data_IF_537996997974
#
_entry.id   IF_537996997974
#
_cell.length_a   1.000
_cell.length_b   1.000
_cell.length_c   1.000
_cell.angle_alpha   90.00
_cell.angle_beta   90.00
_cell.angle_gamma   90.00
#
_symmetry.space_group_name_H-M   'P 1'
#
loop_
_entity.id
_entity.type
_entity.pdbx_description
1 polymer ?
#
# COMPACT_ATOMS: atom_id res chain seq x y z
N UNK A 1 -9.67 14.31 -5.82
CA UNK A 1 -8.19 14.04 -5.52
C UNK A 1 -7.92 13.38 -4.52
N UNK A 2 -6.54 12.70 -4.15
CA UNK A 2 -6.67 11.95 -3.06
C UNK A 2 -5.12 11.74 -2.98
N UNK A 3 -4.46 10.51 -1.89
CA UNK A 3 -3.11 9.90 -2.17
C UNK A 3 -2.29 10.36 -3.23
N UNK A 4 -1.00 10.33 -3.47
CA UNK A 4 0.07 10.06 -4.46
C UNK A 4 0.53 8.29 -4.34
N UNK A 5 -0.21 7.79 -3.19
CA UNK A 5 -0.09 6.55 -3.04
C UNK A 5 -1.32 5.51 -3.15
N UNK A 6 -1.48 4.41 -4.12
CA UNK A 6 -2.30 3.89 -4.83
C UNK A 6 -1.81 2.44 -4.49
N UNK A 7 -2.80 1.47 -4.80
CA UNK A 7 -2.39 0.49 -5.42
C UNK A 7 -3.83 -0.47 -6.45
N UNK A 8 -3.13 -0.45 -7.23
CA UNK A 8 -3.72 -0.70 -8.91
C UNK A 8 -3.63 -2.20 -8.70
N UNK A 9 -4.71 -2.66 -8.97
CA UNK A 9 -5.11 -4.14 -10.30
C UNK A 9 -4.70 -4.18 -11.71
N UNK A 10 -3.64 -5.26 -11.51
CA UNK A 10 -2.84 -5.17 -13.01
C UNK A 10 -4.13 -5.37 -14.33
N UNK A 11 -4.96 -5.37 -14.34
CA UNK A 11 -6.33 -5.09 -14.76
C UNK A 11 -6.30 -3.28 -15.40
N UNK A 12 -6.66 -3.05 -14.47
CA UNK A 12 -6.88 -1.57 -13.81
C UNK A 12 -5.51 -0.39 -14.82
N UNK A 13 -4.14 -0.99 -14.34
CA UNK A 13 -2.83 -0.43 -15.35
C UNK A 13 -2.85 -1.24 -16.41
N UNK A 14 -3.63 -1.72 -17.00
CA UNK A 14 -3.60 -2.41 -18.10
C UNK A 14 -3.79 -1.59 -18.97
N UNK A 15 -5.29 -1.49 -18.54
CA UNK A 15 -6.17 -0.32 -19.29
C UNK A 15 -5.67 1.23 -19.17
N UNK A 16 -4.95 1.71 -18.77
CA UNK A 16 -4.69 2.68 -18.20
C UNK A 16 -3.40 3.05 -19.48
N UNK A 17 -2.35 2.42 -19.55
CA UNK A 17 -1.30 2.14 -20.74
C UNK A 17 -2.25 1.63 -21.86
N UNK A 18 -2.48 0.76 -21.95
CA UNK A 18 -3.26 0.11 -23.18
C UNK A 18 -4.25 1.46 -24.19
N UNK A 19 -4.84 1.89 -23.16
CA UNK A 19 -5.95 3.10 -23.62
C UNK A 19 -6.93 2.84 -24.50
N UNK A 20 -7.14 1.55 -24.33
CA UNK A 20 -8.46 0.91 -25.38
C UNK A 20 -9.54 1.94 -25.22
N UNK A 21 -9.63 2.59 -24.22
CA UNK A 21 -11.11 3.66 -24.58
C UNK A 21 -10.34 5.30 -24.51
N UNK A 22 -10.94 6.18 -25.13
CA UNK A 22 -10.73 7.51 -24.98
C UNK A 22 -10.51 8.17 -24.04
N UNK A 23 -10.92 7.57 -22.81
CA UNK A 23 -11.05 8.39 -21.10
C UNK A 23 -9.61 8.51 -20.82
N UNK A 24 -8.61 7.31 -20.68
CA UNK A 24 -7.15 6.99 -20.48
C UNK A 24 -5.94 8.20 -20.76
N UNK A 25 -6.53 8.44 -22.22
CA UNK A 25 -5.90 8.88 -23.28
C UNK A 25 -5.95 10.30 -23.15
N UNK A 26 -7.45 10.94 -23.11
CA UNK A 26 -7.61 12.37 -22.86
C UNK A 26 -7.17 12.65 -21.10
N UNK A 27 -7.44 12.02 -20.35
CA UNK A 27 -6.83 12.47 -18.92
C UNK A 27 -5.78 12.42 -19.40
N UNK A 28 -4.65 12.03 -19.73
CA UNK A 28 -3.29 11.94 -19.45
C UNK A 28 -2.94 13.36 -20.15
N UNK A 29 -3.27 13.36 -21.04
CA UNK A 29 -2.76 14.96 -21.82
C UNK A 29 -3.20 16.16 -21.26
N UNK A 30 -4.60 15.63 -20.34
CA UNK A 30 -4.71 16.71 -19.53
C UNK A 30 -3.87 16.86 -18.46
N UNK A 31 -3.71 15.70 -17.32
CA UNK A 31 -2.53 15.28 -16.01
C UNK A 31 -1.27 15.40 -16.70
N UNK A 32 -0.90 15.28 -17.70
CA UNK A 32 0.64 16.04 -18.18
C UNK A 32 1.09 17.55 -17.76
N UNK A 33 0.00 18.47 -17.59
CA UNK A 33 0.04 19.92 -17.43
C UNK A 33 -0.37 20.09 -16.19
N UNK A 34 -0.80 19.24 -15.24
CA UNK A 34 -1.17 19.39 -13.75
C UNK A 34 -0.31 19.01 -13.07
N UNK A 35 -0.24 19.87 -11.91
CA UNK A 35 0.43 19.94 -10.61
C UNK A 35 -0.17 18.96 -9.75
N UNK A 36 0.86 17.97 -9.32
CA UNK A 36 0.61 16.11 -8.20
C UNK A 36 -0.49 15.55 -9.39
N UNK A 37 0.28 15.53 -10.83
CA UNK A 37 -0.79 14.71 -11.67
C UNK A 37 -1.40 13.25 -10.82
N UNK A 38 -0.37 12.47 -10.01
CA UNK A 38 -1.08 11.31 -9.60
C UNK A 38 -1.59 11.57 -8.52
N UNK A 39 -2.30 12.35 -7.64
CA UNK A 39 -3.14 12.53 -6.76
C UNK A 39 -4.51 12.68 -7.32
N UNK A 40 -4.97 13.18 -9.32
CA UNK A 40 -5.77 13.28 -9.53
C UNK A 40 -5.79 11.99 -10.22
N UNK A 41 -5.05 11.45 -11.54
CA UNK A 41 -4.93 10.98 -12.78
C UNK A 41 -5.94 9.38 -12.29
N UNK A 42 -5.42 8.41 -11.47
CA UNK A 42 -6.00 7.36 -11.21
C UNK A 42 -7.13 7.47 -10.34
N UNK A 43 -7.43 8.16 -9.52
CA UNK A 43 -9.00 8.56 -8.81
C UNK A 43 -9.84 8.76 -9.53
N UNK A 44 -9.59 9.84 -10.89
CA UNK A 44 -10.31 10.56 -11.93
C UNK A 44 -10.63 9.49 -13.00
N UNK A 45 -10.31 8.36 -13.07
CA UNK A 45 -9.71 7.60 -14.48
C UNK A 45 -10.61 6.15 -13.70
N UNK A 46 -10.60 6.02 -12.72
CA UNK A 46 -11.14 5.14 -12.06
C UNK A 46 -12.93 5.45 -11.86
N UNK A 47 -13.02 6.34 -11.05
CA UNK A 47 -14.16 7.08 -10.80
C UNK A 47 -15.36 7.16 -12.14
N UNK A 48 -14.47 7.49 -13.52
CA UNK A 48 -15.58 8.05 -14.26
C UNK A 48 -15.27 6.55 -15.37
N UNK A 49 -14.82 5.38 -15.04
CA UNK A 49 -15.19 4.51 -16.01
C UNK A 49 -15.99 3.45 -15.78
N UNK A 50 -16.85 2.96 -16.52
CA UNK A 50 -17.86 2.34 -16.29
C UNK A 50 -17.58 0.83 -15.32
N UNK A 51 -16.57 0.12 -15.65
CA UNK A 51 -16.01 -1.21 -15.69
C UNK A 51 -14.99 -0.98 -14.55
N UNK A 52 -14.84 0.31 -13.79
CA UNK A 52 -13.80 0.21 -12.57
C UNK A 52 -14.63 1.04 -11.88
N UNK A 53 -15.72 1.99 -11.52
CA UNK A 53 -16.27 2.87 -10.60
C UNK A 53 -16.72 1.86 -9.76
N UNK A 54 -17.19 1.03 -9.57
CA UNK A 54 -17.63 -0.21 -8.61
C UNK A 54 -16.39 -1.22 -8.12
N UNK A 55 -15.12 -0.98 -8.32
CA UNK A 55 -14.21 -1.61 -7.93
C UNK A 55 -13.48 -0.86 -6.88
N UNK A 56 -13.99 0.10 -6.78
CA UNK A 56 -12.60 0.90 -5.94
C UNK A 56 -12.92 1.06 -4.49
N UNK A 57 -11.82 0.87 -3.73
CA UNK A 57 -12.16 0.62 -2.70
C UNK A 57 -11.18 2.08 -1.53
N UNK A 58 -11.88 3.22 -0.50
CA UNK A 58 -11.47 4.55 -0.56
C UNK A 58 -10.55 4.07 0.63
N UNK A 59 -9.20 3.31 0.39
CA UNK A 59 -8.15 3.68 1.16
C UNK A 59 -7.07 3.45 0.71
N UNK A 60 -5.91 3.40 0.66
CA UNK A 60 -4.61 3.74 -0.15
C UNK A 60 -3.90 2.39 0.11
N UNK A 61 -3.71 2.04 2.16
CA UNK A 61 -3.08 0.47 2.33
C UNK A 61 -1.67 1.31 3.37
N UNK A 62 -2.03 2.75 3.23
CA UNK A 62 -0.74 3.67 3.52
C UNK A 62 -1.09 4.42 5.04
N UNK A 63 -0.25 3.67 5.68
CA UNK A 63 -0.12 4.54 6.91
C UNK A 63 0.45 5.74 7.09
N UNK A 64 -0.09 6.80 7.37
CA UNK A 64 0.49 7.95 7.11
C UNK A 64 0.00 9.05 8.62
N UNK A 65 0.69 9.71 9.24
CA UNK A 65 0.53 10.89 10.19
C UNK A 65 0.63 12.33 9.91
N UNK A 66 -0.43 13.21 10.04
CA UNK A 66 -0.57 14.54 9.68
C UNK A 66 -0.43 15.23 10.94
N UNK A 67 0.21 16.45 11.17
CA UNK A 67 0.09 17.13 12.29
C UNK A 67 -1.42 18.15 12.23
N UNK A 68 -2.28 18.43 13.25
CA UNK A 68 -3.51 19.08 13.52
C UNK A 68 -3.24 20.16 13.78
N UNK A 69 -3.00 21.46 12.60
CA UNK A 69 -3.90 21.81 11.32
C UNK A 69 -2.55 20.62 10.39
N UNK A 70 -2.93 19.99 9.04
CA UNK A 70 -1.98 19.61 8.23
C UNK A 70 -0.73 20.62 7.79
N UNK A 71 0.23 20.11 7.64
CA UNK A 71 1.18 20.74 7.22
C UNK A 71 1.42 20.47 5.86
N UNK A 72 2.44 20.58 4.62
CA UNK A 72 2.42 20.37 3.78
C UNK A 72 3.23 19.18 3.46
N UNK A 73 3.80 18.35 4.72
CA UNK A 73 4.54 17.38 4.47
C UNK A 73 3.96 16.33 6.12
N UNK A 74 3.74 14.78 6.12
CA UNK A 74 3.48 14.16 6.58
C UNK A 74 4.66 14.45 7.94
N UNK A 75 4.56 14.09 9.52
CA UNK A 75 5.56 14.07 10.20
C UNK A 75 5.82 12.40 10.06
N UNK A 76 7.47 12.76 9.89
CA UNK A 76 7.85 11.49 10.50
C UNK A 76 7.79 10.68 11.77
N UNK A 77 7.37 9.52 11.45
CA UNK A 77 6.94 7.93 11.69
C UNK A 77 8.54 7.81 13.21
N UNK A 78 8.01 7.72 14.51
CA UNK A 78 9.39 7.46 15.41
C UNK A 78 8.61 6.14 16.45
N UNK A 79 9.55 5.74 17.13
CA UNK A 79 8.83 5.14 18.38
C UNK A 79 7.17 5.47 18.85
N UNK A 80 7.20 6.33 19.31
CA UNK A 80 5.31 7.14 19.41
C UNK A 80 4.97 7.16 18.67
N UNK A 81 4.57 6.24 17.61
CA UNK A 81 3.82 6.29 16.60
C UNK A 81 3.75 4.76 16.27
N UNK A 82 4.81 3.57 16.61
CA UNK A 82 4.85 2.53 16.29
C UNK A 82 3.61 1.56 16.73
N UNK A 83 2.83 1.86 17.58
CA UNK A 83 1.35 1.39 18.44
C UNK A 83 0.34 1.09 17.26
N UNK A 84 0.53 2.76 17.36
CA UNK A 84 -0.66 3.06 15.77
C UNK A 84 -0.56 2.77 14.71
N UNK A 85 0.22 2.80 14.20
CA UNK A 85 1.20 2.12 13.09
C UNK A 85 0.83 0.62 12.85
N UNK A 86 1.08 0.00 13.53
CA UNK A 86 0.81 -1.58 13.67
C UNK A 86 -0.43 -1.69 13.89
N UNK A 87 -1.59 -1.23 14.79
CA UNK A 87 -3.23 -1.14 14.73
C UNK A 87 -3.53 -0.86 13.75
N UNK A 88 -2.93 0.09 12.84
CA UNK A 88 -3.89 0.35 11.83
C UNK A 88 -3.78 -1.23 10.78
N UNK A 89 -3.41 -1.46 10.90
CA UNK A 89 -3.31 -3.04 9.39
C UNK A 89 -2.56 -2.65 8.18
N UNK A 90 -2.44 -1.26 7.94
CA UNK A 90 -1.87 -1.37 6.68
C UNK A 90 -0.24 -1.73 6.51
N UNK A 91 0.18 -2.37 5.67
CA UNK A 91 1.33 -3.23 4.59
C UNK A 91 2.40 -2.03 4.68
N UNK A 92 2.06 -1.06 4.42
CA UNK A 92 2.90 0.57 4.27
C UNK A 92 2.92 1.09 5.22
N UNK A 93 3.65 2.16 5.74
CA UNK A 93 3.56 3.38 6.38
C UNK A 93 4.84 4.03 6.26
N UNK A 94 4.89 5.44 6.45
CA UNK A 94 5.09 6.61 6.07
C UNK A 94 4.90 7.91 6.49
N UNK A 95 5.78 9.20 6.69
CA UNK A 95 7.49 9.11 6.28
C UNK A 95 8.38 8.51 7.11
N UNK A 96 9.46 7.99 7.17
CA UNK A 96 10.60 7.66 8.03
C UNK A 96 11.80 8.59 8.65
N UNK A 97 12.49 8.82 9.64
CA UNK A 97 13.22 9.53 9.31
C UNK A 97 14.83 8.86 9.04
N UNK A 98 15.78 9.12 8.67
CA UNK A 98 16.58 8.07 8.16
C UNK A 98 17.51 8.01 9.26
N UNK A 99 17.68 6.40 9.74
CA UNK A 99 18.14 5.71 10.80
C UNK A 99 17.35 6.16 12.06
N UNK A 100 16.36 6.04 11.37
CA UNK A 100 15.47 6.29 12.74
C UNK A 100 15.05 5.13 13.71
N UNK A 101 15.58 4.46 14.96
CA UNK A 101 14.87 3.43 15.85
C UNK A 101 13.89 2.58 15.72
N UNK A 102 13.33 3.45 14.84
CA UNK A 102 11.38 2.68 14.60
C UNK A 102 11.89 1.39 13.79
N UNK A 103 12.63 2.04 12.95
CA UNK A 103 12.83 0.83 11.21
C UNK A 103 13.84 -0.35 11.70
N UNK A 104 14.71 -0.18 12.83
CA UNK A 104 15.01 -1.78 13.33
C UNK A 104 13.90 -2.58 14.17
N UNK A 105 13.45 -1.64 15.09
CA UNK A 105 11.92 -2.42 15.66
C UNK A 105 10.59 -2.65 14.49
N UNK A 106 10.81 -2.36 13.42
CA UNK A 106 9.81 -2.59 12.46
C UNK A 106 10.90 -4.02 11.60
N UNK A 107 12.20 -3.81 11.05
CA UNK A 107 12.75 -5.31 10.92
C UNK A 107 12.81 -6.49 12.12
N UNK A 108 12.74 -6.19 13.01
CA UNK A 108 12.88 -7.19 14.20
C UNK A 108 11.37 -7.74 14.28
N UNK A 109 10.19 -6.80 14.71
CA UNK A 109 8.88 -7.82 15.11
C UNK A 109 7.79 -7.69 14.28
N UNK A 110 8.46 -6.85 12.91
CA UNK A 110 7.05 -7.50 11.98
C UNK A 110 7.52 -7.94 10.64
N UNK A 111 8.67 -7.91 10.52
CA UNK A 111 9.10 -8.47 9.53
C UNK A 111 10.46 -9.71 10.13
N UNK A 112 10.58 -9.96 10.52
CA UNK A 112 10.79 -10.78 11.54
C UNK A 112 12.68 -11.01 10.66
N UNK A 113 13.27 -10.08 10.51
CA UNK A 113 14.52 -9.68 9.42
C UNK A 113 15.75 -9.32 10.00
N UNK A 114 16.87 -10.44 10.36
CA UNK A 114 17.93 -9.70 10.80
C UNK A 114 18.84 -8.99 10.21
N UNK A 115 19.55 -7.93 11.02
CA UNK A 115 20.14 -7.08 10.11
C UNK A 115 21.21 -7.57 9.00
N UNK A 116 20.80 -6.38 7.73
CA UNK A 116 21.29 -7.12 7.06
C UNK A 116 21.18 -7.71 5.84
N UNK A 117 19.88 -8.34 6.27
CA UNK A 117 19.41 -9.92 5.33
C UNK A 117 18.36 -9.49 4.88
N UNK A 118 17.23 -9.93 4.06
CA UNK A 118 16.12 -9.70 3.40
C UNK A 118 14.99 -10.45 4.34
N UNK A 119 13.88 -10.38 4.04
CA UNK A 119 12.63 -10.45 4.82
C UNK A 119 12.91 -11.86 4.51
N UNK A 120 12.52 -12.94 5.77
CA UNK A 120 12.11 -14.22 4.90
C UNK A 120 10.83 -14.15 4.18
N UNK A 121 10.60 -15.01 3.46
CA UNK A 121 9.33 -15.38 2.90
C UNK A 121 8.98 -16.54 2.52
N UNK A 122 7.51 -16.72 2.08
CA UNK A 122 7.40 -18.47 1.36
C UNK A 122 8.36 -18.90 0.25
N UNK A 123 9.15 -17.81 -0.34
CA UNK A 123 10.09 -18.44 -1.64
C UNK A 123 11.12 -18.76 -0.87
N UNK A 124 11.52 -19.03 0.77
CA UNK A 124 13.10 -19.36 1.60
C UNK A 124 12.65 -20.83 1.86
N UNK A 125 13.40 -21.57 1.52
CA UNK A 125 13.05 -22.96 1.60
C UNK A 125 14.31 -24.14 2.29
N UNK A 126 15.58 -22.93 2.63
CA UNK A 126 16.20 -23.48 4.15
C UNK A 126 15.39 -23.89 5.23
N UNK A 127 16.28 -25.10 5.66
CA UNK A 127 15.99 -25.85 7.08
C UNK A 127 16.08 -25.19 8.11
N UNK A 128 15.34 -25.37 9.13
CA UNK A 128 15.19 -24.76 10.93
C UNK A 128 16.73 -25.09 11.34
N UNK A 129 17.29 -23.95 11.54
CA UNK A 129 18.47 -24.11 12.49
C UNK A 129 19.65 -23.78 10.82
N UNK A 130 19.17 -23.10 9.45
CA UNK A 130 20.45 -22.29 8.77
C UNK A 130 19.75 -21.29 8.91
N UNK A 131 20.15 -20.10 7.72
CA UNK A 131 19.86 -19.27 6.99
C UNK A 131 18.57 -19.68 6.31
N UNK A 132 17.30 -19.25 6.50
CA UNK A 132 15.93 -20.04 5.76
C UNK A 132 16.13 -19.78 4.27
N UNK A 133 16.56 -18.77 4.18
CA UNK A 133 17.09 -17.96 2.67
C UNK A 133 18.08 -18.26 1.64
N UNK A 134 18.79 -19.69 2.39
CA UNK A 134 20.54 -20.13 1.32
C UNK A 134 19.31 -20.29 0.04
N UNK A 135 18.71 -20.90 0.35
CA UNK A 135 17.37 -22.11 -0.87
C UNK A 135 16.69 -21.05 -1.32
N UNK A 136 16.31 -20.69 -2.89
CA UNK A 136 15.13 -19.88 -2.60
C UNK A 136 14.44 -20.62 -4.07
N UNK A 137 13.22 -20.65 -3.38
CA UNK A 137 12.11 -21.33 -4.30
C UNK A 137 11.58 -20.60 -5.20
N UNK A 138 9.94 -20.31 -5.38
CA UNK A 138 9.27 -19.85 -6.24
C UNK A 138 8.90 -18.36 -5.49
N UNK A 139 9.68 -17.43 -6.14
CA UNK A 139 9.74 -15.92 -5.43
C UNK A 139 7.68 -15.56 -5.57
N UNK A 140 6.63 -16.12 -6.38
CA UNK A 140 5.86 -16.38 -5.82
C UNK A 140 4.74 -16.87 -4.51
N UNK A 141 5.61 -17.63 -4.31
CA UNK A 141 5.18 -18.01 -2.95
C UNK A 141 5.01 -17.70 -1.44
N UNK A 142 3.71 -17.21 -1.18
CA UNK A 142 2.97 -16.27 -0.24
C UNK A 142 2.84 -17.10 1.37
N UNK A 143 3.44 -16.92 2.07
CA UNK A 143 3.18 -17.92 3.68
C UNK A 143 2.57 -16.59 3.72
N UNK A 144 1.07 -16.74 4.80
CA UNK A 144 0.61 -15.63 5.72
C UNK A 144 1.58 -16.31 7.10
N UNK A 145 1.55 -15.07 7.71
CA UNK A 145 2.48 -15.20 9.25
C UNK A 145 1.47 -14.31 10.66
N UNK A 146 1.40 -14.60 11.48
CA UNK A 146 0.83 -13.84 12.42
C UNK A 146 0.49 -12.72 12.41
N UNK A 147 1.46 -11.41 11.48
CA UNK A 147 1.93 -10.48 11.19
C UNK A 147 0.81 -10.17 10.00
N UNK A 148 0.67 -10.94 9.15
CA UNK A 148 -0.41 -10.95 7.79
C UNK A 148 -1.46 -10.64 8.37
N UNK A 149 -2.12 -11.34 9.27
CA UNK A 149 -3.56 -11.32 10.10
C UNK A 149 -4.05 -9.81 10.10
N UNK A 150 -3.09 -8.83 10.30
CA UNK A 150 -3.71 -7.70 10.44
C UNK A 150 -4.11 -6.63 9.28
N UNK A 151 -3.04 -7.19 8.61
CA UNK A 151 -3.63 -6.67 6.41
C UNK A 151 -4.80 -7.62 6.74
N UNK A 152 -4.96 -8.76 6.90
CA UNK A 152 -6.55 -9.59 6.51
C UNK A 152 -8.02 -9.04 7.10
N UNK A 153 -7.62 -8.24 8.90
CA UNK A 153 -8.51 -7.49 9.46
C UNK A 153 -8.58 -6.09 8.89
N UNK A 154 -7.67 -5.37 8.57
CA UNK A 154 -8.09 -4.26 7.58
C UNK A 154 -8.52 -4.97 5.90
N UNK A 155 -8.44 -5.34 5.24
CA UNK A 155 -9.09 -6.06 3.96
C UNK A 155 -10.32 -6.00 4.31
N UNK A 156 -10.63 -6.90 5.76
CA UNK A 156 -11.96 -7.32 5.54
C UNK A 156 -12.74 -6.51 6.23
N UNK A 157 -12.56 -5.73 6.62
CA UNK A 157 -12.85 -4.43 7.61
C UNK A 157 -13.44 -3.08 6.24
N UNK A 158 -12.52 -3.28 4.95
CA UNK A 158 -12.57 -2.57 3.81
C UNK A 158 -13.61 -2.82 2.99
N UNK A 159 -14.05 -4.20 2.94
CA UNK A 159 -14.48 -5.07 1.99
C UNK A 159 -16.39 -5.35 2.70
N UNK A 160 -16.29 -4.65 4.06
CA UNK A 160 -17.48 -4.87 4.94
C UNK A 160 -18.81 -3.90 3.75
N UNK A 161 -19.85 -4.47 3.77
CA UNK A 161 -20.90 -3.73 2.73
C UNK A 161 -21.38 -2.44 3.52
N UNK A 162 -21.10 -2.27 4.61
CA UNK A 162 -21.29 -0.68 4.77
C UNK A 162 -20.66 0.18 4.79
N UNK A 163 -19.26 0.07 4.98
CA UNK A 163 -17.89 0.50 4.66
C UNK A 163 -17.74 0.95 3.17
N UNK A 164 -17.78 -0.38 2.04
CA UNK A 164 -17.62 -0.46 0.91
C UNK A 164 -18.09 0.47 0.13
N UNK A 165 -19.54 -0.10 0.27
CA UNK A 165 -20.55 0.72 -0.70
C UNK A 165 -20.71 2.17 -0.70
N UNK A 166 -20.81 2.46 0.07
CA UNK A 166 -21.27 4.27 0.37
C UNK A 166 -19.91 5.26 0.28
N UNK A 167 -18.35 4.87 0.21
CA UNK A 167 -17.58 5.17 -0.07
C UNK A 167 -17.10 4.74 -1.15
N UNK A 168 -17.65 4.31 -2.02
CA UNK A 168 -17.26 4.10 -3.80
C UNK A 168 -17.51 5.68 -4.47
N UNK A 169 -16.60 5.54 -5.60
CA UNK A 169 -16.96 6.67 -6.54
C UNK A 169 -18.65 6.85 -6.80
N UNK A 170 -18.97 8.27 -7.06
CA UNK A 170 -20.46 8.43 -6.63
C UNK A 170 -20.41 8.72 -8.63
#
# INVERSE_FOLDING_TARGET
MGSTWVVLTKSFLEFCVLGWDNLPRTLLMYYTNFLSSPEGYFHTLACNHKDYQNTTVNHNLHYIRWDSPPKANPINLTLEHYNDMVQSGAPFAGSFARDDPVLDIIDKELLKRPRGQFTPGGWCLGKLGKDPCLACGNPNAVKPTVVSKMLEKLIVKLLDSENFRPKQCK
#
